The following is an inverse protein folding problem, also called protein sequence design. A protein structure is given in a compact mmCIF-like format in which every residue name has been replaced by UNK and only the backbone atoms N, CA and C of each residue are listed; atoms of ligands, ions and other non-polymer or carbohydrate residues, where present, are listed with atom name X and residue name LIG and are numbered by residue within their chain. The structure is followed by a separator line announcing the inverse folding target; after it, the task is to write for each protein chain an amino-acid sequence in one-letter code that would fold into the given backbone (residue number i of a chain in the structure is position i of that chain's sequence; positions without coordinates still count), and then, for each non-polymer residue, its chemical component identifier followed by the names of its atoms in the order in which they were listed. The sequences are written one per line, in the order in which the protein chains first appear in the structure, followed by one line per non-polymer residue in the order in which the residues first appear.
data_IF_445068450897
#
_entry.id   IF_445068450897
#
_cell.length_a   1.000
_cell.length_b   1.000
_cell.length_c   1.000
_cell.angle_alpha   90.00
_cell.angle_beta   90.00
_cell.angle_gamma   90.00
#
_symmetry.space_group_name_H-M   'P 1'
#
loop_
_entity.id
_entity.type
_entity.pdbx_description
1 polymer ?
#
# COMPACT_ATOMS: atom_id res chain seq x y z
N UNK A 1 -22.15 50.20 -9.25
CA UNK A 1 -20.90 49.22 -9.28
C UNK A 1 -20.16 48.89 -8.24
N UNK A 2 -20.13 49.51 -6.66
CA UNK A 2 -19.59 49.09 -5.83
C UNK A 2 -20.63 47.60 -5.25
N UNK A 3 -22.11 47.53 -4.96
CA UNK A 3 -23.04 46.79 -5.01
C UNK A 3 -23.09 45.15 -5.81
N UNK A 4 -22.40 45.53 -6.97
CA UNK A 4 -22.64 44.55 -7.94
C UNK A 4 -21.15 43.65 -7.98
N UNK A 5 -20.25 44.16 -7.53
CA UNK A 5 -18.77 43.90 -6.97
C UNK A 5 -18.73 43.13 -5.69
N UNK A 6 -19.55 43.52 -4.66
CA UNK A 6 -19.49 42.75 -3.47
C UNK A 6 -20.82 41.58 -3.49
N UNK A 7 -21.54 41.97 -4.22
CA UNK A 7 -22.40 40.65 -4.13
C UNK A 7 -21.64 39.37 -5.94
N UNK A 8 -20.70 39.77 -6.71
CA UNK A 8 -19.78 39.27 -6.93
C UNK A 8 -19.02 38.49 -6.39
N UNK A 9 -17.85 39.27 -5.23
CA UNK A 9 -17.41 38.73 -4.28
C UNK A 9 -17.77 38.15 -3.75
N UNK A 10 -18.86 37.74 -2.90
CA UNK A 10 -19.54 36.95 -1.54
C UNK A 10 -19.88 35.40 -2.72
N UNK A 11 -20.56 35.60 -3.61
CA UNK A 11 -20.88 34.48 -4.95
C UNK A 11 -19.12 33.54 -4.86
N UNK A 12 -18.14 34.05 -5.41
CA UNK A 12 -17.28 33.52 -5.59
C UNK A 12 -16.84 32.28 -4.08
N UNK A 13 -16.72 33.49 -2.88
CA UNK A 13 -16.55 32.92 -1.35
C UNK A 13 -17.51 31.89 -0.82
N UNK A 14 -18.77 32.14 -1.73
CA UNK A 14 -19.74 30.49 -1.36
C UNK A 14 -19.70 30.08 -2.06
N UNK A 15 -19.04 30.00 -3.56
CA UNK A 15 -18.17 28.79 -3.96
C UNK A 15 -17.20 28.08 -3.80
N UNK A 16 -16.22 28.90 -3.39
CA UNK A 16 -15.06 28.23 -2.62
C UNK A 16 -15.23 27.53 -1.46
N UNK A 17 -16.33 28.38 -0.93
CA UNK A 17 -16.90 27.33 1.20
C UNK A 17 -17.54 26.46 0.64
N UNK A 18 -18.35 26.27 -0.07
CA UNK A 18 -19.29 25.10 -0.40
C UNK A 18 -18.37 24.19 -1.33
N UNK A 19 -17.63 24.63 -2.21
CA UNK A 19 -16.76 23.70 -2.79
C UNK A 19 -17.81 22.57 -4.23
N UNK A 20 -19.02 22.91 -5.03
CA UNK A 20 -19.78 22.10 -5.12
C UNK A 20 -19.07 21.34 -6.38
N UNK A 21 -19.29 20.10 -6.66
CA UNK A 21 -18.97 18.95 -7.34
C UNK A 21 -18.27 19.77 -8.93
N UNK A 22 -19.26 20.82 -10.06
CA UNK A 22 -18.66 21.03 -10.99
C UNK A 22 -17.68 21.61 -10.74
N UNK A 23 -17.42 22.67 -9.67
CA UNK A 23 -16.19 23.52 -9.14
C UNK A 23 -14.80 22.64 -9.05
N UNK A 24 -15.10 21.71 -7.83
CA UNK A 24 -13.69 20.93 -7.72
C UNK A 24 -13.44 20.00 -9.15
N UNK A 25 -14.76 19.69 -10.14
CA UNK A 25 -14.19 18.65 -11.57
C UNK A 25 -13.26 19.60 -12.44
N UNK A 26 -13.74 20.76 -12.48
CA UNK A 26 -13.18 21.76 -13.09
C UNK A 26 -11.67 22.03 -12.25
N UNK A 27 -11.34 22.30 -11.19
CA UNK A 27 -10.55 22.21 -10.71
C UNK A 27 -9.28 21.38 -11.07
N UNK A 28 -9.53 19.93 -10.57
CA UNK A 28 -9.43 18.85 -11.07
C UNK A 28 -8.84 18.30 -12.53
N UNK A 29 -9.78 18.92 -13.18
CA UNK A 29 -9.41 18.78 -14.58
C UNK A 29 -8.34 19.71 -15.30
N UNK A 30 -8.53 20.70 -14.71
CA UNK A 30 -7.23 21.84 -14.88
C UNK A 30 -5.87 21.29 -14.28
N UNK A 31 -5.61 20.65 -12.71
CA UNK A 31 -4.42 20.01 -12.81
C UNK A 31 -4.18 19.07 -13.66
N UNK A 32 -4.97 18.22 -14.22
CA UNK A 32 -4.35 17.49 -15.24
C UNK A 32 -3.82 17.79 -16.20
N UNK A 33 -4.52 19.29 -16.89
CA UNK A 33 -3.79 19.90 -18.13
C UNK A 33 -2.68 20.55 -17.70
N UNK A 34 -2.28 20.90 -16.27
CA UNK A 34 -1.24 21.35 -15.93
C UNK A 34 -0.08 20.36 -16.05
N UNK A 35 -0.45 19.42 -15.38
CA UNK A 35 0.46 17.69 -15.55
C UNK A 35 0.66 17.54 -16.72
N UNK A 36 -0.37 17.04 -17.91
CA UNK A 36 -0.28 17.05 -19.40
C UNK A 36 1.21 18.16 -19.69
N UNK A 37 1.16 19.22 -19.44
CA UNK A 37 1.90 20.66 -19.87
C UNK A 37 3.33 20.56 -19.77
N UNK A 38 3.55 20.84 -17.96
CA UNK A 38 4.70 20.19 -17.40
C UNK A 38 4.89 18.59 -16.45
N UNK A 39 4.53 17.21 -16.96
CA UNK A 39 4.99 16.62 -16.44
C UNK A 39 5.88 16.22 -15.54
N UNK A 40 6.27 15.31 -14.75
CA UNK A 40 7.40 15.19 -13.32
C UNK A 40 8.31 14.55 -14.49
N UNK A 41 9.44 15.47 -14.51
CA UNK A 41 10.48 14.70 -15.19
C UNK A 41 11.01 13.43 -14.35
N UNK A 42 11.61 12.10 -15.28
CA UNK A 42 12.05 10.89 -14.89
C UNK A 42 13.27 10.60 -15.06
N UNK A 43 14.32 11.86 -14.43
CA UNK A 43 15.96 11.11 -13.95
C UNK A 43 16.28 10.25 -13.21
N UNK A 44 15.78 9.89 -12.40
CA UNK A 44 16.69 8.42 -11.30
C UNK A 44 14.93 8.19 -11.23
N UNK A 45 15.12 7.04 -11.33
CA UNK A 45 13.68 5.86 -10.92
C UNK A 45 14.38 5.17 -9.32
N UNK A 46 14.08 5.68 -8.33
CA UNK A 46 14.30 5.03 -7.02
C UNK A 46 13.77 3.66 -6.69
N UNK A 47 12.37 3.55 -7.70
CA UNK A 47 11.28 2.80 -7.56
C UNK A 47 11.31 1.78 -8.68
N UNK A 48 11.28 0.52 -9.12
CA UNK A 48 10.86 -0.39 -10.20
C UNK A 48 9.56 -1.48 -9.77
N UNK A 49 8.91 -1.41 -10.84
CA UNK A 49 7.99 -2.11 -10.44
C UNK A 49 7.96 -3.69 -10.84
N UNK A 50 7.98 -4.73 -10.70
CA UNK A 50 8.54 -5.92 -11.19
C UNK A 50 6.67 -6.67 -11.15
N UNK A 51 6.50 -6.63 -12.50
CA UNK A 51 4.78 -7.13 -13.00
C UNK A 51 4.70 -8.80 -12.92
N UNK A 52 4.03 -9.76 -12.33
CA UNK A 52 3.88 -10.79 -12.54
C UNK A 52 2.86 -10.65 -14.52
N UNK A 53 3.73 -10.59 -15.51
CA UNK A 53 2.98 -10.50 -16.82
C UNK A 53 3.18 -11.64 -17.60
N UNK A 54 1.60 -11.60 -18.59
CA UNK A 54 2.14 -13.22 -19.48
C UNK A 54 2.65 -13.80 -19.54
N UNK A 55 4.08 -12.93 -19.95
CA UNK A 55 5.22 -13.64 -20.29
C UNK A 55 5.91 -14.40 -18.51
N UNK A 56 5.67 -14.12 -17.71
CA UNK A 56 6.10 -14.80 -16.84
C UNK A 56 5.02 -15.96 -16.18
N UNK A 57 3.75 -15.64 -16.57
CA UNK A 57 2.60 -17.35 -16.52
C UNK A 57 3.37 -17.91 -17.31
N UNK A 58 3.85 -17.49 -18.58
CA UNK A 58 4.11 -18.72 -19.54
C UNK A 58 5.14 -19.14 -19.46
N UNK A 59 6.18 -18.57 -18.72
CA UNK A 59 7.64 -18.72 -18.47
C UNK A 59 7.58 -20.14 -16.66
N UNK A 60 6.74 -19.52 -16.03
CA UNK A 60 6.59 -20.48 -14.73
C UNK A 60 5.29 -20.74 -13.89
N UNK A 61 4.09 -20.91 -15.03
CA UNK A 61 2.95 -21.27 -14.94
C UNK A 61 1.73 -20.48 -14.41
N UNK A 62 0.63 -21.06 -14.48
CA UNK A 62 -0.36 -20.06 -13.65
C UNK A 62 -0.29 -19.64 -12.29
N UNK A 63 -0.83 -18.26 -12.18
CA UNK A 63 -0.84 -17.59 -10.57
C UNK A 63 -1.96 -18.38 -9.76
N UNK A 64 -1.58 -18.70 -8.54
CA UNK A 64 -0.35 -18.22 -7.40
C UNK A 64 0.60 -19.21 -7.58
N UNK A 65 1.68 -18.59 -7.79
CA UNK A 65 3.15 -19.36 -8.23
C UNK A 65 3.05 -19.93 -6.57
N UNK A 66 4.16 -21.19 -6.62
CA UNK A 66 4.78 -21.87 -5.68
C UNK A 66 5.60 -20.94 -4.54
N UNK A 67 5.27 -20.99 -2.95
CA UNK A 67 5.72 -19.71 -2.27
C UNK A 67 7.57 -19.60 -2.59
N UNK A 68 8.02 -21.16 -2.72
CA UNK A 68 9.53 -21.02 -3.00
C UNK A 68 9.91 -20.48 -4.20
N UNK A 69 8.93 -19.83 -5.20
CA UNK A 69 9.81 -19.54 -6.60
C UNK A 69 9.49 -17.79 -5.86
N UNK A 70 8.65 -17.56 -4.94
CA UNK A 70 8.61 -15.93 -4.92
C UNK A 70 9.57 -15.49 -3.18
N UNK A 71 10.51 -16.95 -2.45
CA UNK A 71 11.09 -16.94 -2.13
C UNK A 71 12.65 -16.82 -3.20
N UNK A 72 12.61 -17.30 -4.17
CA UNK A 72 14.02 -17.08 -5.04
C UNK A 72 13.46 -15.92 -5.38
N UNK A 73 12.49 -15.63 -6.17
CA UNK A 73 12.65 -13.96 -6.86
C UNK A 73 13.03 -12.81 -5.91
N UNK A 74 12.18 -13.00 -4.51
CA UNK A 74 12.46 -12.31 -3.49
C UNK A 74 14.25 -11.90 -3.35
N UNK A 75 15.18 -13.23 -2.95
CA UNK A 75 16.37 -13.56 -3.52
C UNK A 75 17.19 -13.01 -4.49
N UNK A 76 16.62 -13.13 -5.54
CA UNK A 76 17.08 -12.44 -6.69
C UNK A 76 17.07 -10.65 -7.14
N UNK A 77 16.33 -10.55 -6.33
CA UNK A 77 15.56 -8.97 -6.62
C UNK A 77 17.06 -8.39 -5.22
N UNK A 78 17.03 -8.57 -4.15
CA UNK A 78 18.09 -8.26 -3.92
C UNK A 78 19.63 -8.50 -4.24
N UNK A 79 20.00 -9.54 -4.48
CA UNK A 79 21.37 -10.33 -5.19
C UNK A 79 20.95 -9.06 -6.79
N UNK A 80 20.17 -8.31 -7.20
CA UNK A 80 20.02 -7.10 -8.09
C UNK A 80 20.26 -6.08 -7.46
N UNK A 81 20.50 -5.80 -6.04
CA UNK A 81 20.65 -4.40 -5.39
C UNK A 81 19.46 -3.75 -4.95
N UNK A 82 17.55 -4.30 -4.98
CA UNK A 82 17.16 -4.20 -3.96
C UNK A 82 17.63 -3.15 -2.44
N UNK A 83 17.23 -2.46 -2.03
CA UNK A 83 16.76 -2.15 -0.91
C UNK A 83 16.00 -2.31 0.04
N UNK A 84 15.01 -2.65 -0.36
CA UNK A 84 13.57 -3.22 -0.35
C UNK A 84 12.92 -3.95 -1.15
N UNK A 85 11.94 -5.18 -0.48
CA UNK A 85 10.77 -5.46 -1.62
C UNK A 85 9.42 -5.08 -1.10
N UNK A 86 8.64 -4.48 -1.74
CA UNK A 86 7.36 -4.32 -1.42
C UNK A 86 5.93 -5.68 -2.17
N UNK A 87 5.44 -5.68 -1.50
CA UNK A 87 4.47 -6.90 -2.13
C UNK A 87 2.80 -6.23 -1.85
N UNK A 88 2.77 -5.83 -3.08
CA UNK A 88 1.20 -5.42 -3.79
C UNK A 88 0.31 -6.77 -3.65
N UNK A 89 0.41 -7.56 -2.41
CA UNK A 89 -0.38 -8.93 -2.64
C UNK A 89 -0.78 -9.09 -1.26
N UNK A 90 -1.86 -9.78 -1.47
CA UNK A 90 -2.20 -10.27 0.38
C UNK A 90 -2.37 -12.26 0.10
N UNK A 91 -1.17 -12.75 0.88
CA UNK A 91 -1.24 -13.84 1.25
C UNK A 91 -1.78 -14.37 2.24
N UNK A 92 -3.29 -14.44 1.86
CA UNK A 92 -4.31 -15.05 3.10
C UNK A 92 -4.24 -16.63 3.03
N UNK A 93 -4.11 -17.28 1.86
CA UNK A 93 -4.26 -18.45 2.40
C UNK A 93 -2.96 -19.59 1.86
N UNK A 94 -2.71 -20.45 2.77
CA UNK A 94 -1.14 -21.42 2.41
C UNK A 94 -1.29 -21.89 1.16
N UNK A 95 0.42 -22.31 0.83
CA UNK A 95 0.67 -22.68 -0.63
C UNK A 95 -0.12 -23.71 -0.94
N UNK A 96 -1.27 -24.11 -1.70
CA UNK A 96 -1.81 -25.59 -2.61
C UNK A 96 -0.55 -26.26 -2.41
N UNK A 97 0.69 -26.09 -3.27
CA UNK A 97 1.79 -26.78 -3.56
C UNK A 97 2.90 -27.11 -2.94
N UNK A 98 2.32 -27.14 -1.51
CA UNK A 98 3.28 -27.22 -0.54
C UNK A 98 3.29 -28.92 -0.32
N UNK A 99 4.78 -29.60 -0.53
CA UNK A 99 3.93 -31.08 -0.95
C UNK A 99 3.53 -31.84 -0.12
N UNK A 100 3.56 -31.54 1.53
CA UNK A 100 2.39 -32.38 2.53
C UNK A 100 1.25 -32.32 1.92
N UNK A 101 0.38 -30.68 1.36
CA UNK A 101 -0.82 -30.64 1.45
C UNK A 101 -1.11 -31.58 -0.43
N UNK A 102 -0.15 -31.43 -1.06
CA UNK A 102 -0.14 -32.76 -2.06
C UNK A 102 -0.24 -33.99 -1.61
N UNK A 103 0.39 -34.60 -0.92
CA UNK A 103 0.51 -35.71 -0.70
C UNK A 103 -1.25 -36.42 -0.06
N UNK A 104 -1.48 -35.39 0.91
CA UNK A 104 -2.59 -35.25 1.09
C UNK A 104 -3.98 -35.38 -0.11
N UNK A 105 -4.05 -34.66 -0.92
CA UNK A 105 -4.98 -34.70 -1.90
C UNK A 105 -4.98 -35.89 -2.75
N UNK A 106 -3.51 -36.30 -2.98
CA UNK A 106 -3.64 -38.06 -3.79
C UNK A 106 -3.54 -38.79 -3.10
N UNK A 107 -4.90 -39.36 -2.97
CA UNK A 107 -5.62 -40.64 -1.99
C UNK A 107 -4.81 -41.89 -2.55
N UNK A 108 -4.32 -41.75 -3.56
CA UNK A 108 -3.68 -43.38 -4.51
C UNK A 108 -2.28 -43.43 -4.24
N UNK A 109 -1.81 -42.25 -3.85
CA UNK A 109 0.09 -41.69 -3.88
C UNK A 109 0.30 -43.39 -3.00
N UNK A 110 1.81 -43.79 -3.99
CA UNK A 110 2.46 -44.94 -2.50
C UNK A 110 3.28 -44.60 -1.71
N UNK A 111 2.84 -45.58 -0.31
CA UNK A 111 3.56 -44.56 1.15
C UNK A 111 4.51 -44.10 1.37
N UNK A 112 5.76 -44.75 0.44
CA UNK A 112 7.23 -44.41 1.11
C UNK A 112 7.24 -42.82 0.21
N UNK A 113 6.34 -42.73 -0.95
CA UNK A 113 6.06 -41.06 -2.20
C UNK A 113 5.32 -40.34 -1.30
N UNK A 114 4.64 -40.61 -0.44
CA UNK A 114 3.81 -39.44 0.51
C UNK A 114 4.48 -39.23 1.67
N UNK A 115 5.41 -40.47 2.49
CA UNK A 115 6.66 -40.39 3.44
C UNK A 115 6.93 -39.07 2.65
N UNK A 116 7.80 -39.03 1.32
CA UNK A 116 8.80 -38.61 1.49
C UNK A 116 8.36 -36.92 1.11
N UNK A 117 6.96 -36.55 0.68
CA UNK A 117 6.51 -35.88 0.37
C UNK A 117 6.02 -34.68 1.62
N UNK A 118 5.67 -35.77 2.95
CA UNK A 118 5.17 -35.39 3.86
C UNK A 118 6.73 -34.55 4.94
N UNK A 119 7.67 -35.07 4.63
CA UNK A 119 9.16 -34.86 5.28
C UNK A 119 9.49 -33.64 4.67
N UNK A 120 9.17 -33.21 3.17
CA UNK A 120 9.97 -32.48 2.42
C UNK A 120 9.07 -30.67 3.04
N UNK A 121 10.18 -29.43 2.51
CA UNK A 121 9.91 -28.59 3.72
C UNK A 121 8.81 -27.93 3.22
N UNK A 122 8.22 -27.35 4.26
CA UNK A 122 6.49 -26.35 4.11
C UNK A 122 7.08 -25.29 2.89
N UNK A 123 6.20 -24.93 2.03
CA UNK A 123 6.56 -24.01 1.08
C UNK A 123 6.75 -22.35 1.84
N UNK A 124 5.70 -22.07 2.09
CA UNK A 124 5.25 -21.07 3.51
C UNK A 124 6.26 -21.07 4.32
N UNK A 125 7.17 -21.91 4.72
CA UNK A 125 8.22 -21.60 6.14
C UNK A 125 9.17 -20.70 5.35
N UNK A 126 9.43 -21.92 4.09
CA UNK A 126 10.33 -21.25 2.91
C UNK A 126 10.43 -20.16 2.44
N UNK A 127 9.37 -19.97 2.28
CA UNK A 127 8.59 -17.70 1.96
C UNK A 127 9.21 -16.86 3.32
N UNK A 128 8.54 -17.27 4.03
CA UNK A 128 8.49 -16.50 5.72
C UNK A 128 9.94 -16.61 5.76
N UNK A 129 10.74 -17.42 5.70
CA UNK A 129 12.33 -17.57 6.57
C UNK A 129 13.11 -16.17 5.15
N UNK A 130 12.58 -16.49 3.91
CA UNK A 130 12.88 -15.64 3.04
C UNK A 130 13.01 -13.82 3.28
N UNK A 131 11.52 -13.93 3.74
CA UNK A 131 10.80 -12.74 4.32
C UNK A 131 11.45 -12.17 6.02
N UNK A 132 11.86 -12.73 6.16
CA UNK A 132 13.09 -12.44 7.64
C UNK A 132 14.00 -11.88 7.17
N UNK A 133 14.54 -12.92 6.20
CA UNK A 133 15.86 -12.33 5.62
C UNK A 133 16.24 -11.09 5.16
N UNK A 134 15.25 -11.16 4.37
CA UNK A 134 15.34 -9.66 3.62
C UNK A 134 14.28 -8.77 4.11
N UNK A 135 14.99 -7.07 3.56
CA UNK A 135 14.02 -6.31 4.40
C UNK A 135 12.89 -5.70 3.68
N UNK A 136 11.79 -6.87 3.96
CA UNK A 136 10.59 -6.91 2.73
C UNK A 136 9.09 -6.19 3.52
N UNK A 137 8.40 -6.07 2.54
CA UNK A 137 6.97 -5.28 3.32
C UNK A 137 5.68 -6.10 2.51
N UNK A 138 4.70 -6.22 3.19
CA UNK A 138 3.85 -7.06 2.87
C UNK A 138 2.31 -5.79 2.95
N UNK A 139 1.42 -5.85 2.13
CA UNK A 139 0.66 -5.43 1.84
C UNK A 139 -0.90 -6.20 2.14
N UNK A 140 -1.42 -5.35 2.77
CA UNK A 140 -2.87 -5.62 3.10
C UNK A 140 -4.08 -5.06 2.74
N UNK A 141 -5.53 -5.48 2.17
CA UNK A 141 -6.18 -4.88 1.66
C UNK A 141 -7.44 -4.43 2.51
N UNK A 142 -7.46 -3.09 2.34
CA UNK A 142 -8.60 -2.52 3.51
C UNK A 142 -10.05 -2.85 3.10
N UNK A 143 -10.97 -2.95 4.36
CA UNK A 143 -12.32 -3.19 4.02
C UNK A 143 -13.39 -2.56 4.48
N UNK A 144 -13.89 -2.30 4.30
CA UNK A 144 -15.49 -1.37 4.74
C UNK A 144 -16.30 -2.47 5.91
N UNK A 145 -17.14 -1.97 7.05
CA UNK A 145 -17.82 -2.76 7.67
C UNK A 145 -18.89 -3.70 6.80
N UNK A 146 -19.30 -3.40 5.39
CA UNK A 146 -20.45 -4.26 4.84
C UNK A 146 -19.65 -5.39 4.29
N UNK A 147 -18.11 -5.35 3.98
CA UNK A 147 -17.31 -6.50 3.37
C UNK A 147 -16.79 -7.62 4.25
N UNK A 148 -17.10 -7.19 5.44
CA UNK A 148 -16.55 -7.85 6.70
C UNK A 148 -14.94 -7.78 7.10
N UNK A 149 -14.22 -7.75 8.26
CA UNK A 149 -13.12 -7.57 8.27
C UNK A 149 -12.81 -7.11 10.37
N UNK A 150 -11.58 -7.80 10.15
CA UNK A 150 -11.35 -7.61 11.63
C UNK A 150 -10.27 -6.21 11.67
N UNK A 151 -10.16 -5.46 12.55
CA UNK A 151 -8.88 -4.32 12.88
C UNK A 151 -8.16 -5.34 14.17
N UNK A 152 -8.86 -6.38 14.35
CA UNK A 152 -7.75 -6.78 15.83
C UNK A 152 -6.60 -7.18 15.32
N UNK A 153 -5.80 -7.44 16.58
CA UNK A 153 -4.29 -7.64 16.51
C UNK A 153 -3.70 -7.21 15.38
N UNK A 154 -3.92 -6.03 14.74
CA UNK A 154 -3.38 -5.08 13.67
C UNK A 154 -1.32 -4.64 14.53
N UNK A 155 -0.33 -5.25 14.14
CA UNK A 155 0.66 -4.77 13.48
C UNK A 155 1.21 -3.35 13.02
N UNK A 156 1.32 -2.23 14.17
CA UNK A 156 1.56 -0.97 13.26
C UNK A 156 2.52 -0.83 13.76
N UNK A 157 3.76 0.79 12.68
CA UNK A 157 4.62 0.63 13.32
C UNK A 157 4.89 1.90 14.54
N UNK A 158 5.68 2.61 15.01
CA UNK A 158 5.59 3.62 16.29
C UNK A 158 4.94 5.15 15.25
N UNK A 159 4.07 5.48 15.35
CA UNK A 159 3.60 6.49 15.32
C UNK A 159 3.63 8.01 16.46
N UNK A 160 4.47 8.82 15.98
CA UNK A 160 4.52 9.78 17.11
C UNK A 160 3.64 10.82 16.13
N UNK A 161 2.56 11.30 17.15
CA UNK A 161 1.60 12.63 17.19
C UNK A 161 2.25 13.81 17.36
N UNK A 162 2.12 15.08 16.61
CA UNK A 162 2.64 16.08 17.02
C UNK A 162 1.39 17.20 16.56
N UNK A 163 0.90 17.91 17.81
CA UNK A 163 -0.35 18.42 17.78
C UNK A 163 -1.98 17.62 17.96
N UNK A 164 -2.85 17.54 17.55
CA UNK A 164 -4.00 17.04 17.44
C UNK A 164 -4.32 15.31 17.32
N UNK A 165 -5.12 14.45 17.56
CA UNK A 165 -5.37 13.00 17.20
C UNK A 165 -5.52 13.20 15.53
N UNK A 166 -4.31 12.40 14.80
CA UNK A 166 -4.62 12.02 13.46
C UNK A 166 -6.07 11.84 13.12
N UNK A 167 -6.62 10.57 13.82
CA UNK A 167 -7.38 9.75 13.32
C UNK A 167 -8.55 10.11 12.94
N UNK A 168 -9.52 11.14 13.56
CA UNK A 168 -10.74 12.30 13.08
C UNK A 168 -10.22 12.35 11.50
N UNK A 169 -8.92 12.92 10.98
CA UNK A 169 -8.93 13.42 10.06
C UNK A 169 -8.49 12.16 8.29
N UNK A 170 -8.14 11.23 8.75
CA UNK A 170 -7.70 9.87 7.66
C UNK A 170 -8.97 9.46 7.47
N UNK A 171 -8.64 8.96 6.35
CA UNK A 171 -9.38 8.09 5.64
C UNK A 171 -9.45 6.48 6.20
N UNK A 172 -11.22 6.60 6.41
CA UNK A 172 -11.16 5.45 7.76
C UNK A 172 -11.77 3.75 6.94
N UNK A 173 -11.50 2.63 7.51
CA UNK A 173 -11.45 1.72 7.46
C UNK A 173 -12.30 0.67 8.83
N UNK A 174 -12.63 -0.10 8.09
CA UNK A 174 -13.20 -0.93 9.65
C UNK A 174 -12.58 -2.26 9.70
N UNK A 175 -11.78 -2.88 8.80
CA UNK A 175 -11.15 -3.88 9.17
C UNK A 175 -9.82 -3.97 7.88
N UNK A 176 -9.18 -4.75 7.56
CA UNK A 176 -8.18 -5.49 6.64
C UNK A 176 -8.64 -6.99 6.32
N UNK A 177 -7.78 -7.49 5.03
CA UNK A 177 -7.53 -8.91 4.68
C UNK A 177 -6.02 -8.97 5.05
N UNK A 178 -5.83 -9.25 5.97
CA UNK A 178 -4.19 -9.99 5.97
C UNK A 178 -3.54 -10.84 5.25
N UNK A 179 -1.95 -11.08 5.64
CA UNK A 179 -1.50 -12.41 5.11
C UNK A 179 -1.69 -13.39 6.39
N UNK A 180 -1.16 -14.87 5.99
CA UNK A 180 -1.31 -15.43 6.93
C UNK A 180 0.14 -14.99 8.01
N UNK A 181 -0.74 -15.03 9.63
CA UNK A 181 0.64 -14.55 10.62
C UNK A 181 1.80 -15.29 10.45
N UNK A 182 2.17 -16.22 9.72
CA UNK A 182 3.43 -16.94 9.59
C UNK A 182 4.43 -15.21 9.04
N UNK A 183 3.81 -14.77 7.76
CA UNK A 183 4.59 -14.12 6.80
C UNK A 183 4.50 -12.46 7.54
N UNK A 184 3.67 -12.48 7.92
CA UNK A 184 3.34 -10.76 8.50
C UNK A 184 4.20 -10.82 9.36
N UNK A 185 4.44 -12.03 10.64
CA UNK A 185 5.38 -11.57 11.34
C UNK A 185 6.67 -12.01 11.14
N UNK A 186 7.28 -12.33 9.98
CA UNK A 186 8.45 -12.42 9.14
C UNK A 186 8.67 -11.66 8.57
N UNK A 187 7.72 -10.28 7.60
CA UNK A 187 8.37 -8.98 7.05
C UNK A 187 8.50 -8.49 8.02
N UNK A 188 9.49 -7.41 7.44
CA UNK A 188 10.17 -6.40 8.33
C UNK A 188 9.17 -5.03 8.50
N UNK A 189 7.94 -4.89 7.98
CA UNK A 189 7.07 -4.04 7.40
C UNK A 189 5.60 -4.38 6.95
N UNK A 190 4.42 -3.90 7.40
CA UNK A 190 3.23 -4.12 6.71
C UNK A 190 2.64 -2.71 6.44
N UNK A 191 1.51 -2.60 5.24
CA UNK A 191 1.57 -1.22 4.57
C UNK A 191 -0.08 -1.71 4.14
N UNK A 192 -0.39 -0.56 4.07
CA UNK A 192 -1.97 -0.77 3.51
C UNK A 192 -2.05 -0.02 2.41
N UNK A 193 -2.56 -1.12 1.14
CA UNK A 193 -3.30 -1.43 -0.43
C UNK A 193 -4.86 -0.48 -0.15
N UNK A 194 -4.32 0.94 -0.87
CA UNK A 194 -5.94 1.82 -0.57
C UNK A 194 -6.15 1.83 -2.09
N UNK A 195 -7.50 1.49 -2.44
CA UNK A 195 -8.12 1.57 -3.87
C UNK A 195 -8.61 3.30 -3.49
N UNK A 196 -7.82 3.95 -3.68
CA UNK A 196 -8.41 5.24 -3.99
C UNK A 196 -8.41 5.88 -5.41
N UNK A 197 -9.80 6.34 -5.71
CA UNK A 197 -9.75 7.22 -7.22
C UNK A 197 -11.11 8.17 -6.71
N UNK A 198 -10.79 9.24 -7.50
CA UNK A 198 -11.72 10.34 -8.02
C UNK A 198 -12.72 10.06 -8.13
N UNK A 199 -14.21 10.28 -8.07
CA UNK A 199 -15.53 10.63 -8.84
C UNK A 199 -15.58 9.99 -10.15
N UNK A 200 -14.18 10.25 -11.32
CA UNK A 200 -13.79 9.87 -12.39
C UNK A 200 -12.67 8.91 -12.67
N UNK A 201 -12.79 8.18 -11.65
CA UNK A 201 -12.07 7.26 -11.38
C UNK A 201 -10.39 7.41 -11.92
N UNK A 202 -9.93 8.46 -11.70
CA UNK A 202 -8.81 8.55 -11.88
C UNK A 202 -7.84 9.12 -10.59
N UNK A 203 -6.82 8.85 -10.69
CA UNK A 203 -6.14 8.85 -9.22
C UNK A 203 -5.07 9.95 -8.84
N UNK A 204 -5.57 10.81 -8.24
CA UNK A 204 -4.62 12.10 -7.88
C UNK A 204 -4.25 12.30 -7.19
N UNK A 205 -4.55 11.59 -5.79
CA UNK A 205 -4.40 11.58 -4.60
C UNK A 205 -4.23 10.42 -3.57
N UNK A 206 -3.26 10.30 -3.03
CA UNK A 206 -3.09 8.85 -2.60
C UNK A 206 -2.49 8.99 -0.87
N UNK A 207 -3.69 8.76 -0.03
CA UNK A 207 -3.15 8.77 1.41
C UNK A 207 -2.22 7.98 1.88
N UNK A 208 -1.13 9.31 2.64
CA UNK A 208 0.10 8.41 3.42
C UNK A 208 -0.31 7.64 4.14
N UNK A 209 -1.40 7.48 4.96
CA UNK A 209 -1.80 7.02 5.85
C UNK A 209 -3.06 7.05 6.66
N UNK A 210 -3.71 5.83 6.71
CA UNK A 210 -5.42 5.49 6.70
C UNK A 210 -5.37 5.32 8.16
N UNK A 211 -6.82 5.34 8.83
CA UNK A 211 -7.26 4.53 9.89
C UNK A 211 -8.00 3.37 9.69
N UNK A 212 -7.24 1.97 10.85
CA UNK A 212 -8.31 0.91 10.80
C UNK A 212 -8.23 1.09 12.08
N UNK A 213 -10.20 1.27 12.01
CA UNK A 213 -10.63 1.17 13.57
C UNK A 213 -10.23 2.58 13.81
N UNK A 214 -9.36 2.47 15.52
CA UNK A 214 -8.87 3.89 15.74
C UNK A 214 -7.42 3.56 15.65
N UNK A 215 -6.91 3.36 14.74
CA UNK A 215 -5.20 2.53 14.61
C UNK A 215 -5.11 3.21 13.55
N UNK A 216 -3.89 4.29 13.55
CA UNK A 216 -3.29 4.42 12.38
C UNK A 216 -2.10 3.58 11.60
N UNK A 217 -2.50 3.23 10.38
CA UNK A 217 -1.67 2.41 9.58
C UNK A 217 -0.86 2.97 8.34
N UNK A 218 -0.05 3.07 7.76
CA UNK A 218 0.77 3.76 6.71
C UNK A 218 0.20 3.23 5.51
N UNK A 219 0.43 3.36 4.29
CA UNK A 219 0.29 3.11 3.20
C UNK A 219 1.69 2.16 2.51
N UNK A 220 1.53 0.92 1.72
CA UNK A 220 2.97 0.38 1.16
C UNK A 220 3.79 1.15 1.16
N UNK A 221 3.36 2.03 0.21
CA UNK A 221 4.73 3.17 -0.28
C UNK A 221 5.69 3.74 0.70
N UNK A 222 4.67 4.51 2.10
CA UNK A 222 5.32 4.78 2.95
C UNK A 222 6.25 4.05 3.79
N UNK A 223 5.42 2.60 3.99
CA UNK A 223 6.12 1.22 4.81
C UNK A 223 7.31 0.91 4.43
N UNK A 224 7.24 1.39 2.94
CA UNK A 224 8.88 0.55 2.13
C UNK A 224 9.55 1.59 2.43
N UNK A 225 9.46 3.19 2.28
CA UNK A 225 10.28 3.97 2.49
C UNK A 225 10.88 3.90 3.95
N UNK A 226 10.00 3.73 4.99
CA UNK A 226 9.98 3.34 6.54
C UNK A 226 11.13 2.25 6.70
N UNK A 227 11.04 1.04 5.87
CA UNK A 227 11.93 -0.16 6.04
C UNK A 227 13.17 -0.24 5.39
N UNK A 228 13.04 0.25 4.33
CA UNK A 228 14.36 0.77 3.28
C UNK A 228 15.38 2.14 4.13
N UNK A 229 14.66 2.97 4.53
CA UNK A 229 15.75 4.49 5.78
C UNK A 229 16.05 3.50 6.94
N UNK A 230 15.76 1.97 7.11
CA UNK A 230 15.79 1.39 8.60
C UNK A 230 15.03 2.30 9.88
N UNK A 231 13.92 3.40 9.65
CA UNK A 231 13.20 4.21 10.42
C UNK A 231 12.64 3.47 11.28
N UNK A 232 11.97 3.52 12.75
CA UNK A 232 11.15 2.93 13.23
C UNK A 232 9.45 3.47 13.62
N UNK A 233 9.76 4.73 13.50
CA UNK A 233 9.03 5.57 13.74
C UNK A 233 8.56 6.61 12.71
N UNK A 234 7.04 6.95 12.50
CA UNK A 234 6.83 8.01 11.89
C UNK A 234 6.32 9.19 12.65
N UNK A 235 6.36 10.56 12.32
CA UNK A 235 5.90 11.53 12.76
C UNK A 235 4.55 12.22 11.99
N UNK A 236 3.03 12.27 12.60
CA UNK A 236 2.19 12.69 12.14
C UNK A 236 1.95 14.13 12.52
N UNK A 237 2.18 15.14 12.13
CA UNK A 237 1.89 16.74 12.22
C UNK A 237 0.65 17.20 12.04
N UNK A 238 -0.44 17.26 13.15
CA UNK A 238 -1.93 17.75 12.68
C UNK A 238 -1.87 19.52 13.12
N UNK A 239 -2.26 20.01 13.23
CA UNK A 239 -2.91 21.41 13.27
C UNK A 239 -4.90 21.14 13.42
N UNK A 240 -5.66 22.72 13.90
CA UNK A 240 -7.26 22.61 13.77
C UNK A 240 -7.62 22.07 12.66
N UNK A 241 -6.62 22.08 11.51
CA UNK A 241 -7.51 22.22 9.95
C UNK A 241 -7.18 21.11 9.65
N UNK A 242 -7.04 20.06 10.15
CA UNK A 242 -6.49 18.41 9.63
C UNK A 242 -4.73 18.30 9.81
N UNK A 243 -4.72 16.91 8.64
CA UNK A 243 -3.25 16.73 8.80
C UNK A 243 -2.32 17.61 8.26
N UNK A 244 -1.28 18.32 8.25
CA UNK A 244 -0.19 19.03 7.62
C UNK A 244 0.90 18.35 7.12
N UNK A 245 1.34 17.38 7.97
CA UNK A 245 2.35 16.40 7.31
C UNK A 245 2.63 15.45 7.64
N UNK A 246 3.51 14.44 6.84
CA UNK A 246 3.77 13.15 7.54
C UNK A 246 5.39 13.43 7.36
N UNK A 247 6.28 12.73 8.45
CA UNK A 247 7.82 13.17 8.49
C UNK A 247 8.27 11.54 8.46
N UNK A 248 8.95 11.01 7.98
CA UNK A 248 9.69 10.17 7.99
C UNK A 248 11.04 10.09 6.82
N UNK A 249 12.16 9.27 8.03
CA UNK A 249 13.86 9.89 7.72
C UNK A 249 13.84 11.00 7.70
N UNK A 250 13.79 12.11 8.40
CA UNK A 250 13.58 13.37 8.52
C UNK A 250 13.66 14.16 7.31
N UNK A 251 12.87 13.06 6.61
CA UNK A 251 11.99 13.93 5.28
C UNK A 251 10.43 14.65 5.70
N UNK A 252 9.92 15.64 5.61
CA UNK A 252 8.79 16.05 5.79
C UNK A 252 8.13 16.28 4.42
N UNK A 253 6.80 15.11 4.33
CA UNK A 253 5.96 15.20 3.20
C UNK A 253 4.96 15.87 3.42
N UNK A 254 4.34 16.44 2.67
CA UNK A 254 3.49 18.16 3.02
C UNK A 254 1.55 16.63 2.46
N UNK A 255 1.10 16.87 2.93
CA UNK A 255 -0.25 16.46 2.68
C UNK A 255 -1.21 17.30 2.49
N UNK A 256 -2.77 16.87 2.33
CA UNK A 256 -3.93 17.70 2.47
C UNK A 256 -4.02 17.76 3.84
N UNK A 257 -4.83 18.25 4.01
CA UNK A 257 -6.13 17.81 5.16
C UNK A 257 -6.47 16.32 5.81
N UNK A 258 -6.44 15.87 4.71
CA UNK A 258 -6.60 14.18 4.65
C UNK A 258 -6.08 13.11 4.75
N UNK A 259 -4.33 14.17 5.02
CA UNK A 259 -3.05 12.89 4.90
C UNK A 259 -3.05 12.51 3.63
N UNK A 260 -3.45 12.72 2.49
CA UNK A 260 -3.42 12.46 1.16
C UNK A 260 -2.22 13.28 0.76
N UNK A 261 -1.55 12.42 -0.40
CA UNK A 261 -0.43 13.25 -1.33
C UNK A 261 -0.82 13.78 -2.54
N UNK A 262 -0.54 14.33 -3.11
CA UNK A 262 -1.17 14.43 -4.74
C UNK A 262 0.07 13.89 -4.77
N UNK A 263 -0.07 12.88 -6.55
CA UNK A 263 0.38 12.51 -7.61
C UNK A 263 0.74 13.39 -8.58
N UNK A 264 2.03 13.27 -8.77
CA UNK A 264 2.39 14.11 -9.93
C UNK A 264 2.88 12.95 -10.80
N UNK A 265 2.41 13.03 -11.93
CA UNK A 265 2.49 12.06 -13.08
C UNK A 265 3.93 12.38 -13.90
N UNK A 266 4.56 11.06 -14.54
CA UNK A 266 5.08 11.12 -15.73
C UNK A 266 4.71 11.36 -16.87
N UNK A 267 5.42 11.95 -18.01
CA UNK A 267 4.23 11.61 -19.00
C UNK A 267 4.65 9.93 -19.73
N UNK A 268 3.45 9.58 -20.48
CA UNK A 268 3.10 8.76 -21.33
C UNK A 268 4.49 8.38 -21.95
N UNK A 269 4.76 6.75 -21.80
CA UNK A 269 5.75 6.68 -22.77
C UNK A 269 5.22 5.99 -23.72
#
# INVERSE_FOLDING_TARGET
MRIAGCVFLFVLLALRYWDPAPVEVLRLKTLDLFQFIEPRATTEQAVRIVDIDERSLEAHGQWPWPRTLLAELTKKLFDAGAATVGFDIVFAEADRLTPSRVARNLPDLPADLRAALASSPDNDQVFAAALKTYLTVLGRFLRTRDEGGSADGLRSPSIAKLGDDPVPFLPRFDGVIASLPIFEQSAHGVGMLVPTHERDNIIRRVPAMVSVGKTVQPTLALEMLRVATGQKTYVVKTDEAGIASVVIAGNEIPTDRKGRIWVHYASPR
#
